data_IF_038875186812
#
_entry.id   IF_038875186812
#
_cell.length_a   1.000
_cell.length_b   1.000
_cell.length_c   1.000
_cell.angle_alpha   90.00
_cell.angle_beta   90.00
_cell.angle_gamma   90.00
#
_symmetry.space_group_name_H-M   'P 1'
#
loop_
_entity.id
_entity.type
_entity.pdbx_description
1 polymer ?
#
# COMPACT_ATOMS: atom_id res chain seq x y z
N UNK A 1 0.68 -27.85 -26.97
CA UNK A 1 0.07 -26.99 -26.17
C UNK A 1 -0.12 -25.40 -25.70
N UNK A 2 -1.07 -24.78 -25.97
CA UNK A 2 -1.02 -23.15 -26.01
C UNK A 2 -0.68 -22.84 -24.38
N UNK A 3 0.11 -21.76 -24.18
CA UNK A 3 0.44 -21.54 -22.69
C UNK A 3 -0.46 -20.62 -21.97
N UNK A 4 -1.93 -20.19 -21.79
CA UNK A 4 -2.86 -19.95 -21.49
C UNK A 4 -2.27 -18.76 -20.56
N UNK A 5 -1.80 -19.10 -19.66
CA UNK A 5 -1.00 -18.61 -18.36
C UNK A 5 -0.57 -17.21 -19.04
N UNK A 6 0.54 -17.76 -19.72
CA UNK A 6 1.70 -16.69 -20.17
C UNK A 6 1.26 -15.88 -21.34
N UNK A 7 0.07 -16.16 -21.57
CA UNK A 7 -0.47 -15.59 -23.18
C UNK A 7 -0.88 -14.33 -21.91
N UNK A 8 -1.63 -14.79 -21.23
CA UNK A 8 -2.79 -14.05 -20.18
C UNK A 8 -2.07 -13.35 -19.50
N UNK A 9 -0.68 -13.24 -19.12
CA UNK A 9 0.28 -12.25 -18.45
C UNK A 9 0.63 -11.40 -19.23
N UNK A 10 1.06 -11.89 -20.62
CA UNK A 10 1.24 -10.71 -21.82
C UNK A 10 0.43 -9.59 -21.92
N UNK A 11 -0.72 -9.93 -21.62
CA UNK A 11 -2.36 -9.04 -21.92
C UNK A 11 -2.27 -8.44 -20.95
N UNK A 12 -1.96 -8.93 -19.70
CA UNK A 12 -1.96 -7.98 -18.25
C UNK A 12 -0.79 -6.80 -18.32
N UNK A 13 0.32 -7.58 -18.85
CA UNK A 13 1.75 -6.21 -19.21
C UNK A 13 1.57 -5.35 -20.13
N UNK A 14 0.69 -5.62 -21.08
CA UNK A 14 0.34 -4.64 -22.35
C UNK A 14 -0.55 -3.37 -21.65
N UNK A 15 -1.61 -4.10 -21.47
CA UNK A 15 -2.82 -3.01 -20.67
C UNK A 15 -1.94 -2.24 -19.29
N UNK A 16 -0.89 -2.90 -18.79
CA UNK A 16 0.06 -1.98 -17.76
C UNK A 16 0.75 -0.98 -18.29
N UNK A 17 1.49 -1.19 -19.23
CA UNK A 17 2.16 -0.27 -20.40
C UNK A 17 1.66 0.58 -21.56
N UNK A 18 0.30 0.39 -21.46
CA UNK A 18 -0.63 1.07 -22.13
C UNK A 18 -1.03 2.25 -21.50
N UNK A 19 -1.61 1.81 -20.06
CA UNK A 19 -1.68 2.89 -18.80
C UNK A 19 -0.65 3.72 -18.65
N UNK A 20 0.79 3.49 -18.58
CA UNK A 20 1.68 4.06 -18.37
C UNK A 20 2.28 5.08 -19.07
N UNK A 21 1.52 4.60 -20.66
CA UNK A 21 1.96 5.47 -21.57
C UNK A 21 0.98 6.73 -21.71
N UNK A 22 0.09 6.17 -21.46
CA UNK A 22 -1.38 7.45 -22.04
C UNK A 22 -1.45 8.05 -20.02
N UNK A 23 -0.86 7.68 -18.95
CA UNK A 23 -0.56 8.47 -17.79
C UNK A 23 -0.59 9.96 -17.82
N UNK A 24 -1.71 10.48 -17.50
CA UNK A 24 -1.58 12.02 -17.95
C UNK A 24 -0.67 12.75 -17.00
N UNK A 25 0.20 14.07 -17.62
CA UNK A 25 1.28 14.54 -17.19
C UNK A 25 0.68 15.57 -15.53
N UNK A 26 -0.21 15.13 -15.00
CA UNK A 26 0.06 15.96 -13.88
C UNK A 26 -0.94 14.67 -12.91
N UNK A 27 -0.02 13.33 -13.05
CA UNK A 27 0.19 12.32 -11.90
C UNK A 27 1.80 12.22 -11.85
N UNK A 28 2.77 13.07 -12.74
CA UNK A 28 3.63 12.96 -12.21
C UNK A 28 3.87 13.49 -10.62
N UNK A 29 4.88 12.67 -10.07
CA UNK A 29 5.11 12.72 -8.26
C UNK A 29 6.10 13.46 -8.47
N UNK A 30 6.12 14.86 -6.99
CA UNK A 30 7.41 15.26 -6.70
C UNK A 30 8.05 14.09 -5.55
N UNK A 31 9.15 13.64 -6.17
CA UNK A 31 9.58 13.00 -5.26
C UNK A 31 11.07 13.49 -4.36
N UNK A 32 10.87 13.67 -2.96
CA UNK A 32 12.48 14.23 -2.07
C UNK A 32 12.53 12.85 -1.33
N UNK A 33 14.10 12.61 -1.85
CA UNK A 33 14.90 11.80 -1.00
C UNK A 33 15.69 12.39 0.62
N UNK A 34 14.97 11.96 1.38
CA UNK A 34 15.47 12.31 2.36
C UNK A 34 16.89 12.31 3.08
N UNK A 35 16.97 12.78 3.79
CA UNK A 35 18.66 12.89 4.71
C UNK A 35 19.09 11.77 5.51
N UNK A 36 20.39 11.56 5.55
CA UNK A 36 20.97 9.93 5.84
C UNK A 36 19.75 9.02 6.92
N UNK A 37 19.40 9.79 7.95
CA UNK A 37 18.70 8.97 8.48
C UNK A 37 17.35 8.82 8.59
N UNK A 38 16.53 9.01 7.81
CA UNK A 38 15.08 8.60 7.08
C UNK A 38 15.66 7.68 5.46
N UNK A 39 17.09 7.62 5.05
CA UNK A 39 16.49 7.34 3.55
C UNK A 39 15.65 5.73 3.00
N UNK A 40 15.56 5.51 4.06
CA UNK A 40 15.29 3.92 3.35
C UNK A 40 13.84 4.10 2.61
N UNK A 41 13.07 4.58 2.43
CA UNK A 41 11.45 5.82 1.42
C UNK A 41 12.19 6.89 0.59
N UNK A 42 11.76 7.08 -0.51
CA UNK A 42 11.73 7.96 -0.88
C UNK A 42 10.48 8.99 -0.29
N UNK A 43 10.51 10.26 -0.04
CA UNK A 43 9.06 10.68 0.43
C UNK A 43 8.06 11.20 -1.13
N UNK A 44 7.37 10.52 -1.69
CA UNK A 44 6.29 10.76 -2.77
C UNK A 44 5.43 11.46 -2.87
N UNK A 45 4.88 12.48 -3.33
CA UNK A 45 3.85 13.57 -3.03
C UNK A 45 3.24 13.48 -4.73
N UNK A 46 1.81 13.18 -4.70
CA UNK A 46 1.16 13.57 -5.66
C UNK A 46 0.00 14.54 -5.85
N UNK A 47 -0.26 15.20 -6.72
CA UNK A 47 -1.20 16.66 -7.07
C UNK A 47 -2.48 16.15 -5.28
N UNK A 48 -3.30 15.27 -5.88
CA UNK A 48 -4.19 14.78 -4.78
C UNK A 48 -4.29 13.43 -4.32
N UNK A 49 -5.10 13.44 -3.37
CA UNK A 49 -5.19 11.71 -2.93
C UNK A 49 -5.82 10.54 -3.59
N UNK A 50 -6.57 10.79 -5.19
CA UNK A 50 -7.04 10.00 -5.89
C UNK A 50 -5.83 9.81 -6.92
N UNK A 51 -4.80 10.46 -7.21
CA UNK A 51 -3.04 10.32 -8.09
C UNK A 51 -2.73 9.12 -7.04
N UNK A 52 -2.38 9.47 -5.56
CA UNK A 52 -1.71 8.89 -4.93
C UNK A 52 -2.42 7.59 -4.95
N UNK A 53 -3.61 7.44 -4.39
CA UNK A 53 -4.08 5.77 -4.84
C UNK A 53 -4.28 5.17 -5.87
N UNK A 54 -4.22 5.56 -6.80
CA UNK A 54 -3.88 5.28 -8.00
C UNK A 54 -2.80 4.77 -8.81
N UNK A 55 -1.33 5.60 -8.33
CA UNK A 55 -0.28 5.44 -8.46
C UNK A 55 0.18 3.98 -7.05
N UNK A 56 -0.35 3.76 -6.24
CA UNK A 56 -0.36 2.67 -5.14
C UNK A 56 -0.53 1.32 -5.91
N UNK A 57 -1.61 1.71 -6.68
CA UNK A 57 -2.53 0.50 -7.14
C UNK A 57 -1.61 -0.04 -8.25
N UNK A 58 -1.38 0.72 -9.06
CA UNK A 58 -0.44 0.67 -10.47
C UNK A 58 1.11 0.04 -10.10
N UNK A 59 1.45 0.48 -8.97
CA UNK A 59 3.04 -0.03 -8.50
C UNK A 59 2.52 -1.61 -7.82
N UNK A 60 1.98 -1.74 -7.04
CA UNK A 60 1.06 -3.12 -6.87
C UNK A 60 1.08 -4.23 -7.85
N UNK A 61 0.26 -3.47 -9.00
CA UNK A 61 0.29 -4.30 -10.49
C UNK A 61 1.72 -4.83 -10.77
N UNK A 62 2.10 -3.48 -10.94
CA UNK A 62 3.54 -4.24 -11.47
C UNK A 62 4.68 -5.20 -10.82
N UNK A 63 4.56 -4.85 -9.69
CA UNK A 63 5.02 -5.50 -8.57
C UNK A 63 4.40 -7.02 -8.33
N UNK A 64 3.06 -7.22 -8.61
CA UNK A 64 2.26 -8.81 -8.69
C UNK A 64 2.20 -9.46 -9.97
N UNK A 65 2.19 -8.41 -11.03
CA UNK A 65 3.07 -9.59 -12.70
C UNK A 65 4.29 -9.34 -12.41
N UNK A 66 5.22 -8.52 -11.98
CA UNK A 66 6.87 -9.70 -12.03
C UNK A 66 6.75 -10.58 -11.52
N UNK A 67 6.08 -10.51 -10.09
CA UNK A 67 6.23 -11.99 -9.13
C UNK A 67 5.60 -12.97 -9.53
N UNK A 68 4.45 -13.01 -10.06
CA UNK A 68 3.62 -13.21 -11.27
C UNK A 68 4.41 -14.36 -12.39
N UNK A 69 5.64 -13.41 -13.20
CA UNK A 69 6.40 -14.47 -14.27
C UNK A 69 7.59 -14.88 -13.39
N UNK A 70 8.16 -14.58 -12.09
CA UNK A 70 9.52 -15.70 -11.55
C UNK A 70 8.22 -16.48 -10.60
N UNK A 71 7.36 -16.80 -10.64
CA UNK A 71 6.89 -17.83 -9.37
C UNK A 71 5.86 -19.29 -10.72
N UNK A 72 5.17 -18.19 -11.20
CA UNK A 72 4.04 -19.22 -11.82
C UNK A 72 4.08 -19.65 -13.67
N UNK A 73 5.04 -18.91 -13.76
CA UNK A 73 5.09 -19.29 -15.59
C UNK A 73 6.73 -20.00 -15.93
N UNK A 74 7.29 -20.43 -15.28
CA UNK A 74 8.38 -21.25 -15.06
C UNK A 74 8.60 -22.26 -15.77
N UNK A 75 7.48 -23.27 -15.06
CA UNK A 75 7.52 -24.81 -15.67
C UNK A 75 7.48 -24.45 -17.42
N UNK A 76 6.82 -23.87 -18.23
CA UNK A 76 6.07 -24.87 -19.49
C UNK A 76 6.95 -23.61 -20.57
N UNK A 77 7.35 -22.52 -20.39
CA UNK A 77 7.96 -21.65 -21.32
C UNK A 77 8.99 -20.59 -20.76
N UNK A 78 10.02 -21.73 -20.22
CA UNK A 78 11.06 -21.16 -19.28
C UNK A 78 12.01 -19.95 -19.96
N UNK A 79 12.35 -20.68 -21.55
CA UNK A 79 13.18 -19.22 -22.50
C UNK A 79 11.86 -18.11 -22.99
N UNK A 80 11.04 -17.94 -22.60
CA UNK A 80 10.07 -16.97 -22.98
C UNK A 80 9.76 -15.92 -21.78
N UNK A 81 9.93 -16.49 -20.25
CA UNK A 81 10.12 -16.24 -19.55
C UNK A 81 11.27 -15.32 -19.28
N UNK A 82 12.48 -16.47 -19.65
CA UNK A 82 13.94 -15.92 -19.15
C UNK A 82 14.02 -14.38 -20.11
N UNK A 83 13.34 -14.30 -21.15
CA UNK A 83 13.75 -13.24 -22.09
C UNK A 83 12.94 -11.62 -21.24
N UNK A 84 11.55 -12.28 -20.70
CA UNK A 84 10.92 -11.34 -20.49
C UNK A 84 11.85 -10.27 -19.13
N UNK A 85 12.27 -11.71 -17.87
CA UNK A 85 12.82 -11.43 -17.29
C UNK A 85 14.31 -10.90 -17.47
N UNK A 86 14.55 -10.69 -18.57
CA UNK A 86 15.88 -9.66 -18.68
C UNK A 86 16.04 -7.87 -18.59
N UNK A 87 14.08 -7.80 -19.10
CA UNK A 87 13.44 -6.58 -19.52
C UNK A 87 13.69 -5.59 -18.13
N UNK A 88 13.67 -6.39 -16.77
CA UNK A 88 13.83 -6.24 -15.47
C UNK A 88 15.13 -5.36 -15.03
N UNK A 89 15.14 -4.86 -13.59
CA UNK A 89 16.24 -4.81 -12.85
C UNK A 89 16.54 -5.73 -11.92
N UNK A 90 17.59 -5.80 -11.67
CA UNK A 90 17.90 -6.65 -10.68
C UNK A 90 16.83 -6.94 -8.89
N UNK A 91 16.63 -5.75 -8.61
CA UNK A 91 16.12 -5.25 -7.44
C UNK A 91 14.63 -5.03 -7.53
N UNK A 92 14.18 -4.94 -8.85
CA UNK A 92 12.87 -4.63 -9.45
C UNK A 92 11.56 -4.58 -8.44
N UNK A 93 11.62 -5.37 -7.83
CA UNK A 93 10.60 -5.57 -7.10
C UNK A 93 10.56 -4.87 -5.62
N UNK A 94 12.14 -4.93 -5.00
CA UNK A 94 12.30 -4.33 -3.95
C UNK A 94 12.33 -2.77 -3.84
N UNK A 95 12.58 -2.42 -5.28
CA UNK A 95 12.57 -0.53 -5.42
C UNK A 95 11.51 -0.20 -5.32
N UNK A 96 10.34 -1.58 -6.10
CA UNK A 96 8.37 -0.97 -6.45
C UNK A 96 8.12 -0.73 -4.68
N UNK A 97 8.45 -2.04 -4.22
CA UNK A 97 7.70 -2.34 -2.55
C UNK A 97 8.10 -0.83 -1.97
N UNK A 98 9.57 -0.50 -2.14
CA UNK A 98 9.92 0.60 -1.34
C UNK A 98 9.02 2.36 -1.60
N UNK A 99 9.68 2.07 -2.98
CA UNK A 99 8.19 3.06 -3.85
C UNK A 99 6.98 3.56 -3.34
N UNK A 100 6.05 1.82 -2.83
CA UNK A 100 5.38 1.74 -2.28
C UNK A 100 5.11 2.68 -1.08
N UNK A 101 5.88 1.96 -0.28
CA UNK A 101 6.29 2.64 1.30
C UNK A 101 6.28 4.13 1.54
N UNK A 102 7.56 4.51 0.37
CA UNK A 102 7.61 6.21 -0.02
C UNK A 102 6.47 6.85 0.18
N UNK A 103 5.31 6.26 -1.17
CA UNK A 103 3.83 7.04 -1.33
C UNK A 103 3.51 7.22 0.42
N UNK A 104 3.50 6.19 0.37
CA UNK A 104 2.48 5.83 2.04
C UNK A 104 3.28 6.58 3.17
N UNK A 105 4.65 6.89 3.42
CA UNK A 105 5.20 7.63 4.19
C UNK A 105 4.86 9.09 3.89
N UNK A 106 4.25 9.48 3.10
CA UNK A 106 4.50 10.85 2.37
C UNK A 106 3.30 11.17 2.76
N UNK A 107 2.13 10.41 2.93
CA UNK A 107 0.72 10.39 3.73
C UNK A 107 0.32 9.40 4.76
N UNK A 108 0.90 8.98 5.84
CA UNK A 108 0.95 8.40 6.95
C UNK A 108 -0.33 8.92 7.98
N UNK A 109 -0.31 10.08 7.89
CA UNK A 109 -1.45 11.08 8.47
C UNK A 109 -2.48 11.01 7.54
N UNK A 110 -2.68 10.94 6.39
CA UNK A 110 -3.85 11.33 5.73
C UNK A 110 -4.86 9.79 5.48
N UNK A 111 -6.10 10.31 6.25
CA UNK A 111 -7.17 9.70 6.34
C UNK A 111 -7.78 8.58 4.96
N UNK A 112 -8.06 10.19 3.76
CA UNK A 112 -8.85 9.43 2.69
C UNK A 112 -7.86 8.28 1.86
N UNK A 113 -6.52 8.42 2.23
CA UNK A 113 -5.64 6.95 1.71
C UNK A 113 -6.34 5.56 2.48
N UNK A 114 -6.27 6.04 3.43
CA UNK A 114 -6.37 4.91 4.64
C UNK A 114 -7.09 3.16 3.79
N UNK A 115 -7.97 3.85 3.43
CA UNK A 115 -8.85 2.19 2.99
C UNK A 115 -7.48 1.20 2.35
N UNK A 116 -6.80 1.57 1.37
CA UNK A 116 -5.71 1.15 0.93
C UNK A 116 -4.44 0.89 1.41
N UNK A 117 -4.26 1.82 2.61
CA UNK A 117 -2.66 1.86 3.35
C UNK A 117 -2.43 0.60 3.80
N UNK A 118 -3.31 -0.27 4.73
CA UNK A 118 -2.50 -1.49 5.15
C UNK A 118 -2.09 -2.81 4.74
N UNK A 119 -3.01 -2.67 3.47
CA UNK A 119 -3.40 -3.62 2.41
C UNK A 119 -2.17 -4.01 1.84
N UNK A 120 -1.98 -2.40 1.01
CA UNK A 120 -0.47 -1.91 0.08
C UNK A 120 0.53 -2.20 0.85
N UNK A 121 0.92 -1.97 2.50
CA UNK A 121 2.42 -1.94 2.99
C UNK A 121 2.41 -3.78 3.71
N UNK A 122 1.32 -4.52 3.62
CA UNK A 122 1.47 -5.42 3.81
C UNK A 122 1.70 -6.54 2.57
N UNK A 123 1.30 -5.92 1.13
CA UNK A 123 1.88 -6.44 0.16
C UNK A 123 3.47 -6.38 -0.20
N UNK A 124 3.61 -4.68 0.03
CA UNK A 124 4.79 -4.33 -0.79
C UNK A 124 5.81 -5.31 0.94
N UNK A 125 5.47 -5.24 1.88
CA UNK A 125 6.14 -6.24 2.97
C UNK A 125 6.95 -7.32 2.66
N UNK A 126 5.97 -8.32 1.30
CA UNK A 126 6.52 -9.35 0.74
C UNK A 126 7.89 -9.39 0.00
N UNK A 127 8.17 -8.30 -0.20
CA UNK A 127 9.02 -8.13 -1.60
C UNK A 127 10.38 -7.81 -1.00
N UNK A 128 11.02 -7.06 0.59
CA UNK A 128 11.63 -6.48 0.88
C UNK A 128 12.23 -7.23 2.41
N UNK A 129 13.38 -7.60 1.94
CA UNK A 129 14.20 -8.91 2.79
C UNK A 129 14.30 -8.22 4.64
N UNK A 130 13.28 -9.43 5.50
CA UNK A 130 13.13 -9.44 6.51
C UNK A 130 14.73 -9.19 7.56
N UNK A 131 15.51 -9.30 7.07
CA UNK A 131 16.72 -9.00 7.48
C UNK A 131 17.51 -7.47 7.46
N UNK A 132 16.73 -6.56 6.51
CA UNK A 132 17.47 -5.75 5.75
C UNK A 132 16.70 -4.48 6.95
N UNK A 133 17.63 -3.42 7.18
CA UNK A 133 17.26 -2.09 8.21
C UNK A 133 16.03 -1.36 7.34
N UNK A 134 15.70 -2.18 6.18
CA UNK A 134 14.66 -1.38 5.63
C UNK A 134 13.04 -1.80 6.17
N UNK A 135 13.59 -3.10 6.39
CA UNK A 135 12.06 -3.74 6.77
C UNK A 135 11.84 -3.38 8.30
N UNK A 136 12.71 -2.62 9.07
CA UNK A 136 11.92 -2.47 10.26
C UNK A 136 11.83 -1.30 10.33
N UNK A 137 11.86 -0.20 9.37
CA UNK A 137 11.52 1.32 8.62
C UNK A 137 10.32 0.63 8.28
N UNK A 138 9.96 -0.20 7.67
CA UNK A 138 8.53 -0.95 6.83
C UNK A 138 7.66 -0.61 7.96
N UNK A 139 8.16 -1.51 9.04
CA UNK A 139 7.28 -2.46 10.35
C UNK A 139 6.87 -1.00 11.04
N UNK A 140 8.05 0.39 11.24
CA UNK A 140 7.49 1.38 12.09
C UNK A 140 6.61 1.99 11.32
N UNK A 141 6.33 2.18 9.85
CA UNK A 141 5.34 2.68 9.67
C UNK A 141 4.32 2.06 9.40
N UNK A 142 4.15 0.94 8.89
CA UNK A 142 3.08 -0.11 9.28
C UNK A 142 2.07 0.21 11.07
N UNK A 143 3.28 -0.16 11.65
CA UNK A 143 2.26 0.28 13.16
C UNK A 143 2.00 1.78 13.26
N UNK A 144 2.63 2.74 12.90
CA UNK A 144 2.28 3.95 12.99
C UNK A 144 0.94 3.93 11.94
N UNK A 145 0.93 3.53 10.34
CA UNK A 145 -0.51 3.30 10.11
C UNK A 145 -1.58 2.87 10.39
N UNK A 146 -1.60 1.43 11.62
CA UNK A 146 -2.22 1.02 12.20
C UNK A 146 -2.89 2.02 13.16
N UNK A 147 -2.10 1.99 13.64
CA UNK A 147 -2.31 3.31 15.53
C UNK A 147 -3.09 4.21 15.11
N UNK A 148 -2.71 5.30 13.62
CA UNK A 148 -3.83 6.32 12.69
C UNK A 148 -5.35 5.37 13.13
N UNK A 149 -5.51 4.18 12.17
CA UNK A 149 -6.57 3.55 11.75
C UNK A 149 -7.41 3.08 13.31
N UNK A 150 -6.73 2.59 14.18
CA UNK A 150 -7.21 2.21 15.43
C UNK A 150 -7.77 3.30 16.23
N UNK A 151 -7.21 4.50 16.38
CA UNK A 151 -7.49 5.63 17.11
C UNK A 151 -8.81 6.33 16.47
N UNK A 152 -8.90 6.05 15.45
CA UNK A 152 -10.53 6.96 14.78
C UNK A 152 -11.40 5.82 15.11
N UNK A 153 -11.29 4.20 15.01
CA UNK A 153 -12.11 3.38 15.16
C UNK A 153 -13.16 3.78 16.49
N UNK A 154 -11.94 4.36 17.60
CA UNK A 154 -12.05 4.77 19.12
C UNK A 154 -13.09 6.49 19.02
N UNK A 155 -13.20 7.47 18.19
CA UNK A 155 -13.01 8.58 18.19
C UNK A 155 -15.16 8.53 17.71
N UNK A 156 -15.68 7.55 17.14
CA UNK A 156 -17.38 7.58 17.18
C UNK A 156 -17.73 7.26 18.63
N UNK A 157 -16.66 6.31 19.57
CA UNK A 157 -17.09 5.03 20.60
C UNK A 157 -17.29 6.71 21.89
N UNK A 158 -15.90 7.69 21.14
CA UNK A 158 -15.97 8.75 22.39
C UNK A 158 -17.01 9.93 21.85
N UNK A 159 -17.63 10.01 21.00
CA UNK A 159 -18.50 10.99 20.94
C UNK A 159 -20.25 10.30 21.09
N UNK A 160 -20.32 9.42 21.35
CA UNK A 160 -21.76 8.69 21.43
C UNK A 160 -21.28 8.14 22.76
N UNK A 161 -20.11 8.26 24.07
CA UNK A 161 -20.24 8.03 25.15
C UNK A 161 -20.38 9.66 26.18
N UNK A 162 -20.61 10.68 24.93
CA UNK A 162 -21.13 12.00 25.51
C UNK A 162 -22.17 12.28 25.57
N UNK A 163 -23.53 11.47 24.50
CA UNK A 163 -24.66 12.10 24.47
C UNK A 163 -25.34 11.28 25.14
N UNK A 164 -24.74 9.97 26.22
CA UNK A 164 -25.29 9.12 27.23
C UNK A 164 -25.20 10.22 28.70
N UNK A 165 -25.62 11.10 29.06
CA UNK A 165 -25.32 11.31 30.25
C UNK A 165 -25.93 10.76 31.77
N UNK A 166 -25.33 10.80 32.98
CA UNK A 166 -25.07 10.07 33.74
C UNK A 166 -27.18 10.05 34.05
N UNK A 167 -27.85 8.66 33.87
CA UNK A 167 -29.22 8.84 34.38
C UNK A 167 -28.99 8.94 35.64
N UNK A 168 -30.23 10.20 36.37
CA UNK A 168 -30.47 10.23 37.36
C UNK A 168 -31.05 9.47 38.41
N UNK A 169 -30.38 8.72 39.11
CA UNK A 169 -31.08 7.49 40.34
C UNK A 169 -32.27 7.71 40.77
N UNK A 170 -33.30 7.05 40.62
CA UNK A 170 -34.75 6.85 40.55
C UNK A 170 -34.52 5.78 41.96
N UNK A 171 -34.29 6.84 43.32
CA UNK A 171 -35.04 6.47 44.58
C UNK A 171 -36.78 6.07 44.98
N UNK A 172 -37.45 5.44 45.05
CA UNK A 172 -38.82 5.19 45.27
C UNK A 172 -39.06 5.08 46.74
N UNK A 173 -40.18 5.85 46.98
CA UNK A 173 -41.32 5.72 47.72
C UNK A 173 -40.86 5.30 48.95
N UNK A 174 -41.24 6.05 50.21
CA UNK A 174 -41.33 5.83 51.58
C UNK A 174 -43.25 6.38 51.89
N UNK A 175 -43.69 4.95 52.72
CA UNK A 175 -45.34 5.55 52.96
C UNK A 175 -45.57 6.10 53.72
N UNK A 176 -46.53 7.09 54.24
CA UNK A 176 -46.65 8.17 55.43
C UNK A 176 -47.80 6.62 56.32
N UNK A 177 -47.74 6.57 57.70
CA UNK A 177 -48.47 6.54 59.20
C UNK A 177 -48.53 7.06 59.76
#
# INVERSE_FOLDING_TARGET
MKNKRFDRWLQLKDKLDEFEKRMPLYLKPLIFMPAAEEKDFPRIYYKDEKAAVTAINFRLAKLLLHAALRENLQVVDQSRVEIEMKNYPRNFTENLAREVAGIMASYDSDMRIWPINIHSLRQASQFVDSSSPCFKTLRNLTIRVISVCQTNSNIPDLLNEKENGPKAATTGTFVET
#
